data_IF_652711294282
#
_entry.id   IF_652711294282
#
_cell.length_a   1.000
_cell.length_b   1.000
_cell.length_c   1.000
_cell.angle_alpha   90.00
_cell.angle_beta   90.00
_cell.angle_gamma   90.00
#
_symmetry.space_group_name_H-M   'P 1'
#
loop_
_entity.id
_entity.type
_entity.pdbx_description
1 polymer ?
#
# COMPACT_ATOMS: atom_id res chain seq x y z
N UNK A 1 -11.84 30.49 -8.51
CA UNK A 1 -12.12 29.16 -9.03
C UNK A 1 -11.65 28.10 -8.55
N UNK A 2 -11.94 27.09 -8.22
CA UNK A 2 -12.00 25.89 -6.80
C UNK A 2 -10.84 25.07 -7.22
N UNK A 3 -9.76 24.64 -6.42
CA UNK A 3 -8.98 23.85 -7.31
C UNK A 3 -9.74 22.08 -7.33
N UNK A 4 -9.29 21.31 -7.65
CA UNK A 4 -9.60 20.06 -7.55
C UNK A 4 -9.12 19.15 -6.63
N UNK A 5 -10.29 19.03 -5.93
CA UNK A 5 -9.83 18.35 -4.27
C UNK A 5 -9.52 16.88 -4.86
N UNK A 6 -9.68 16.15 -6.13
CA UNK A 6 -9.61 15.31 -6.56
C UNK A 6 -7.94 14.44 -6.71
N UNK A 7 -7.89 13.31 -6.36
CA UNK A 7 -6.84 12.40 -6.26
C UNK A 7 -6.90 11.96 -7.79
N UNK A 8 -5.56 12.56 -8.73
CA UNK A 8 -5.38 11.74 -9.75
C UNK A 8 -4.31 10.20 -9.58
N UNK A 9 -5.19 9.43 -10.03
CA UNK A 9 -4.49 7.92 -9.64
C UNK A 9 -3.86 6.96 -10.62
N UNK A 10 -2.82 6.21 -10.27
CA UNK A 10 -2.39 6.03 -11.65
C UNK A 10 -2.01 4.78 -11.16
N UNK A 11 -1.86 3.33 -12.43
CA UNK A 11 -1.90 2.06 -11.94
C UNK A 11 -0.31 1.45 -12.61
N UNK A 12 0.74 1.35 -12.37
CA UNK A 12 2.22 1.04 -13.53
C UNK A 12 2.76 -0.19 -12.53
N UNK A 13 2.87 -1.17 -14.08
CA UNK A 13 4.24 -2.02 -13.32
C UNK A 13 5.49 -1.12 -13.36
N UNK A 14 6.52 -1.84 -13.08
CA UNK A 14 7.52 -1.34 -12.27
C UNK A 14 7.91 -1.14 -13.91
N UNK A 15 8.55 -1.02 -14.92
CA UNK A 15 8.69 -0.68 -15.72
C UNK A 15 7.98 0.28 -16.51
N UNK A 16 7.34 0.38 -16.38
CA UNK A 16 6.49 1.79 -16.91
C UNK A 16 6.62 2.79 -15.89
N UNK A 17 6.91 3.13 -14.55
CA UNK A 17 7.11 4.12 -13.94
C UNK A 17 8.06 4.81 -14.74
N UNK A 18 7.81 6.15 -14.55
CA UNK A 18 9.15 7.24 -14.60
C UNK A 18 9.96 7.24 -13.21
N UNK A 19 11.08 7.78 -13.81
CA UNK A 19 12.24 8.15 -12.52
C UNK A 19 11.37 8.78 -11.93
N UNK A 20 10.81 9.83 -11.85
CA UNK A 20 10.19 10.53 -10.78
C UNK A 20 8.72 9.80 -9.96
N UNK A 21 8.10 9.31 -10.58
CA UNK A 21 7.54 8.11 -10.21
C UNK A 21 7.83 7.02 -9.36
N UNK A 22 8.78 7.02 -9.48
CA UNK A 22 9.79 5.87 -8.79
C UNK A 22 10.55 6.26 -7.37
N UNK A 23 11.23 7.96 -7.67
CA UNK A 23 11.81 8.19 -6.64
C UNK A 23 10.40 8.89 -5.89
N UNK A 24 9.09 9.43 -6.09
CA UNK A 24 8.40 9.64 -5.38
C UNK A 24 8.01 8.63 -4.17
N UNK A 25 7.29 7.31 -5.10
CA UNK A 25 7.12 6.39 -4.17
C UNK A 25 8.21 5.88 -3.12
N UNK A 26 9.69 5.96 -3.30
CA UNK A 26 10.08 5.53 -2.47
C UNK A 26 10.68 6.85 -1.38
N UNK A 27 10.12 7.91 -1.48
CA UNK A 27 10.42 8.99 -1.06
C UNK A 27 9.28 9.29 0.22
N UNK A 28 8.05 8.73 -0.02
CA UNK A 28 6.61 8.84 0.33
C UNK A 28 6.85 7.52 1.61
N UNK A 29 7.24 6.56 1.11
CA UNK A 29 7.77 5.16 1.83
C UNK A 29 8.88 5.89 2.53
N UNK A 30 9.87 6.06 2.77
CA UNK A 30 11.18 6.67 3.96
C UNK A 30 10.14 7.04 4.82
N UNK A 31 9.43 8.32 4.36
CA UNK A 31 9.35 9.11 5.07
C UNK A 31 8.68 8.76 6.62
N UNK A 32 7.16 8.08 6.10
CA UNK A 32 6.25 7.28 6.64
C UNK A 32 6.92 6.21 7.56
N UNK A 33 7.18 5.44 6.56
CA UNK A 33 7.57 4.05 7.59
C UNK A 33 9.01 4.27 8.23
N UNK A 34 10.15 4.85 7.76
CA UNK A 34 11.15 5.05 7.84
C UNK A 34 11.32 6.24 9.17
N UNK A 35 11.23 7.50 9.11
CA UNK A 35 11.42 8.22 9.26
C UNK A 35 10.46 8.71 10.85
N UNK A 36 9.00 9.09 10.21
CA UNK A 36 7.86 9.28 11.29
C UNK A 36 7.84 7.94 12.05
N UNK A 37 7.82 7.08 11.69
CA UNK A 37 7.68 5.79 12.91
C UNK A 37 8.91 5.68 13.76
N UNK A 38 10.39 6.24 13.64
CA UNK A 38 11.40 5.87 13.48
C UNK A 38 11.72 4.62 13.60
N UNK A 39 12.08 4.29 12.43
CA UNK A 39 11.86 2.53 12.34
C UNK A 39 13.51 2.52 11.23
N UNK A 40 14.10 2.20 11.76
CA UNK A 40 15.33 1.97 10.54
C UNK A 40 15.15 0.47 9.81
N UNK A 41 15.02 0.18 8.32
CA UNK A 41 15.03 -0.57 8.07
C UNK A 41 14.63 -0.59 6.40
N UNK A 42 15.31 -1.64 5.48
CA UNK A 42 15.85 -1.68 4.40
C UNK A 42 14.30 -1.53 3.34
N UNK A 43 13.98 -0.62 3.40
CA UNK A 43 12.28 -0.17 2.48
C UNK A 43 12.08 -0.81 1.29
N UNK A 44 13.63 -1.00 0.30
CA UNK A 44 13.75 -1.47 -0.65
C UNK A 44 13.59 -2.99 -0.42
N UNK A 45 13.21 -3.69 -0.74
CA UNK A 45 13.14 -5.42 -0.61
C UNK A 45 13.35 -6.02 -1.95
N UNK A 46 13.55 -5.61 -2.61
CA UNK A 46 14.07 -6.52 -4.28
C UNK A 46 12.50 -6.63 -4.68
N UNK A 47 11.32 -6.43 -3.70
CA UNK A 47 10.03 -6.65 -4.40
C UNK A 47 9.34 -6.12 -5.20
N UNK A 48 9.75 -4.64 -5.61
CA UNK A 48 9.23 -3.61 -6.59
C UNK A 48 8.99 -3.83 -8.13
N UNK A 49 10.51 -4.72 -8.29
CA UNK A 49 10.64 -4.65 -9.76
C UNK A 49 9.62 -5.89 -9.90
N UNK A 50 8.98 -6.75 -9.38
CA UNK A 50 7.38 -7.80 -9.82
C UNK A 50 6.40 -7.52 -9.12
N UNK A 51 6.22 -5.78 -9.00
CA UNK A 51 4.82 -5.57 -8.40
C UNK A 51 4.35 -4.60 -9.33
N UNK A 52 2.76 -4.24 -9.36
CA UNK A 52 2.50 -3.47 -9.77
C UNK A 52 2.36 -2.04 -8.29
N UNK A 53 2.00 -0.91 -9.08
CA UNK A 53 2.56 0.56 -8.14
C UNK A 53 1.39 1.19 -8.44
N UNK A 54 0.66 1.47 -7.04
CA UNK A 54 -0.59 2.47 -7.60
C UNK A 54 0.26 3.85 -6.74
N UNK A 55 -0.04 4.98 -7.66
CA UNK A 55 -0.01 6.38 -7.09
C UNK A 55 -1.19 6.68 -6.98
N UNK A 56 -1.17 8.00 -5.76
CA UNK A 56 -2.37 8.89 -6.11
C UNK A 56 -1.47 10.25 -5.88
N UNK A 57 -1.49 11.34 -7.24
CA UNK A 57 -1.18 12.47 -6.78
C UNK A 57 -2.22 13.57 -6.71
N UNK A 58 -1.68 14.42 -6.02
CA UNK A 58 -2.50 15.73 -5.55
C UNK A 58 -1.77 17.13 -5.79
N UNK A 59 -1.98 18.23 -6.81
CA UNK A 59 -1.30 18.71 -7.22
C UNK A 59 -0.06 18.70 -7.25
N UNK A 60 0.56 17.22 -8.30
CA UNK A 60 1.85 17.08 -8.36
C UNK A 60 2.53 16.41 -6.88
N UNK A 61 1.93 16.69 -6.04
CA UNK A 61 2.39 15.60 -4.51
C UNK A 61 2.01 13.91 -4.33
N UNK A 62 2.72 13.52 -4.62
CA UNK A 62 2.55 12.18 -4.27
C UNK A 62 2.04 11.94 -3.11
N UNK A 63 0.67 11.42 -2.26
CA UNK A 63 -0.03 11.36 -1.21
C UNK A 63 -0.35 10.53 -0.53
N UNK A 64 -0.69 9.19 -1.62
CA UNK A 64 -0.98 7.81 -1.13
C UNK A 64 -0.65 6.84 -2.43
N UNK A 65 0.25 5.41 -1.83
CA UNK A 65 0.35 4.37 -2.95
C UNK A 65 0.65 3.08 -2.30
N UNK A 66 0.34 2.38 -2.80
CA UNK A 66 0.37 1.15 -2.59
C UNK A 66 0.82 -0.21 -3.57
N UNK A 67 1.50 -0.90 -3.02
CA UNK A 67 1.86 -2.03 -4.04
C UNK A 67 1.24 -3.39 -4.00
N UNK A 68 1.28 -3.62 -5.22
CA UNK A 68 0.33 -4.75 -5.52
C UNK A 68 0.79 -5.88 -6.22
N UNK A 69 1.30 -7.04 -5.41
CA UNK A 69 2.05 -8.21 -5.26
C UNK A 69 1.38 -9.40 -6.15
N UNK A 70 1.77 -9.86 -7.11
CA UNK A 70 1.31 -11.28 -7.55
C UNK A 70 1.54 -11.93 -6.21
N UNK A 71 0.96 -12.95 -6.79
CA UNK A 71 0.89 -14.45 -6.17
C UNK A 71 1.96 -14.87 -6.00
N UNK A 72 2.90 -15.55 -4.88
CA UNK A 72 4.36 -16.17 -4.87
C UNK A 72 5.18 -14.93 -4.45
N UNK A 73 5.33 -13.56 -4.26
CA UNK A 73 5.91 -12.69 -4.53
C UNK A 73 6.61 -12.82 -2.86
N UNK A 74 5.38 -12.25 -1.85
CA UNK A 74 5.64 -12.03 -0.57
C UNK A 74 4.73 -13.23 -0.37
N UNK A 75 3.78 -13.95 -0.71
CA UNK A 75 2.83 -15.07 0.12
C UNK A 75 2.45 -15.70 -0.80
N UNK A 76 1.86 -16.96 -0.70
CA UNK A 76 1.68 -17.60 -2.25
C UNK A 76 0.10 -17.11 -2.67
N UNK A 77 -0.47 -16.32 -1.55
CA UNK A 77 -1.67 -15.33 -2.29
C UNK A 77 -1.16 -14.08 -3.09
N UNK A 78 -2.07 -13.71 -3.63
CA UNK A 78 -1.67 -12.19 -3.67
C UNK A 78 -1.76 -10.96 -2.70
N UNK A 79 -0.78 -10.58 -2.93
CA UNK A 79 -0.78 -9.32 -1.52
C UNK A 79 -0.67 -7.91 -2.03
N UNK A 80 -1.22 -7.35 -0.89
CA UNK A 80 -0.77 -5.37 -1.00
C UNK A 80 -0.09 -4.90 0.12
N UNK A 81 0.54 -4.50 0.02
CA UNK A 81 2.10 -4.05 1.04
C UNK A 81 2.26 -2.52 0.61
N UNK A 82 2.76 -2.15 1.38
CA UNK A 82 3.45 -0.54 1.73
C UNK A 82 2.28 0.45 1.59
N UNK A 83 1.30 -0.03 2.08
CA UNK A 83 0.03 0.87 2.01
C UNK A 83 0.05 2.08 3.18
N UNK A 84 0.35 3.45 2.25
CA UNK A 84 0.68 4.73 2.83
C UNK A 84 0.05 5.76 2.66
N UNK A 85 -0.24 6.93 3.68
CA UNK A 85 -0.60 8.12 3.04
C UNK A 85 0.21 9.21 3.92
N UNK A 86 0.53 10.65 2.95
CA UNK A 86 0.88 11.68 3.08
C UNK A 86 0.55 12.16 4.79
N UNK A 87 0.99 12.21 5.19
CA UNK A 87 0.95 12.66 7.13
C UNK A 87 -0.24 14.17 6.29
N UNK A 88 -0.08 14.92 5.49
CA UNK A 88 -0.99 15.93 5.90
C UNK A 88 -2.37 15.74 4.64
N UNK A 89 -2.48 14.46 4.70
CA UNK A 89 -4.09 13.73 3.89
C UNK A 89 -4.34 13.23 4.59
N UNK A 90 -3.73 12.73 5.95
CA UNK A 90 -4.91 11.73 6.39
C UNK A 90 -5.86 12.10 7.52
N UNK A 91 -6.88 11.42 7.09
CA UNK A 91 -8.42 11.99 8.14
C UNK A 91 -9.00 12.55 6.68
N UNK A 92 -8.34 12.78 5.41
CA UNK A 92 -9.12 12.83 4.13
C UNK A 92 -9.70 11.56 3.76
N UNK A 93 -9.75 10.96 3.87
CA UNK A 93 -10.61 9.44 2.89
C UNK A 93 -10.15 9.10 1.93
N UNK A 94 -8.06 9.76 1.66
CA UNK A 94 -7.40 8.94 1.13
C UNK A 94 -7.46 7.75 1.20
N UNK A 95 -6.75 7.39 2.74
CA UNK A 95 -6.45 5.77 2.52
C UNK A 95 -8.00 4.78 2.35
N UNK A 96 -9.01 5.24 2.52
CA UNK A 96 -9.85 4.49 2.26
C UNK A 96 -10.08 4.21 0.75
N UNK A 97 -9.39 5.21 0.41
CA UNK A 97 -9.91 4.95 -1.21
C UNK A 97 -8.77 4.14 -2.25
N UNK A 98 -7.75 4.88 -1.53
CA UNK A 98 -6.14 3.99 -2.12
C UNK A 98 -6.58 2.19 -1.72
N UNK A 99 -7.37 2.10 -0.73
CA UNK A 99 -7.59 0.63 -0.33
C UNK A 99 -8.58 -0.18 -1.16
N UNK A 100 -9.80 0.73 -1.54
CA UNK A 100 -10.92 0.29 -2.50
C UNK A 100 -10.52 0.09 -3.62
N UNK A 101 -9.14 1.15 -4.02
CA UNK A 101 -8.79 1.10 -5.33
C UNK A 101 -7.56 -0.14 -5.49
N UNK A 102 -7.32 -0.11 -4.54
CA UNK A 102 -6.18 -1.44 -4.74
C UNK A 102 -6.38 -2.93 -5.20
N UNK A 103 -7.67 -3.07 -4.15
CA UNK A 103 -8.52 -4.34 -4.28
C UNK A 103 -9.23 -4.11 -5.17
N UNK A 104 -9.83 -3.48 -6.05
CA UNK A 104 -10.16 -3.18 -6.85
C UNK A 104 -9.30 -3.59 -8.09
N UNK A 105 -7.95 -2.98 -8.25
CA UNK A 105 -7.10 -3.48 -9.28
C UNK A 105 -6.54 -4.74 -9.15
N UNK A 106 -6.49 -4.95 -7.97
CA UNK A 106 -6.04 -6.86 -7.78
C UNK A 106 -6.95 -7.37 -8.46
N UNK A 107 -8.39 -7.34 -8.17
CA UNK A 107 -8.85 -8.19 -9.10
C UNK A 107 -9.31 -8.54 -10.70
N UNK A 108 -9.04 -7.05 -11.20
CA UNK A 108 -9.00 -6.67 -12.40
C UNK A 108 -7.81 -7.73 -12.68
N UNK A 109 -6.67 -7.26 -12.27
CA UNK A 109 -5.12 -7.77 -12.84
C UNK A 109 -5.09 -9.22 -12.66
N UNK A 110 -5.43 -9.58 -11.61
CA UNK A 110 -5.11 -11.23 -10.85
C UNK A 110 -6.25 -11.99 -10.51
N UNK A 111 -7.08 -11.55 -11.13
CA UNK A 111 -8.22 -12.37 -11.39
C UNK A 111 -8.96 -12.36 -9.74
N UNK A 112 -10.33 -12.83 -9.55
CA UNK A 112 -10.88 -12.77 -7.79
C UNK A 112 -9.77 -13.87 -7.42
N UNK A 113 -9.60 -14.04 -6.21
CA UNK A 113 -8.40 -14.85 -5.35
C UNK A 113 -8.35 -13.97 -4.29
N UNK A 114 -7.95 -14.67 -3.28
CA UNK A 114 -7.84 -14.39 -1.90
C UNK A 114 -6.74 -13.77 -1.47
N UNK A 115 -6.21 -12.28 -0.64
CA UNK A 115 -5.31 -11.54 -0.52
C UNK A 115 -5.29 -11.30 0.62
N UNK A 116 -3.34 -11.86 1.46
CA UNK A 116 -2.95 -12.07 1.95
C UNK A 116 -2.39 -10.69 2.63
N UNK A 117 -2.34 -10.23 3.91
CA UNK A 117 -1.90 -8.79 3.90
C UNK A 117 -0.82 -9.12 5.54
N UNK A 118 0.26 -8.36 5.57
CA UNK A 118 1.08 -8.50 6.98
C UNK A 118 0.47 -6.90 7.44
N UNK A 119 -0.47 -6.97 8.23
CA UNK A 119 -0.89 -5.73 8.87
C UNK A 119 -0.66 -5.00 10.00
N UNK A 120 -0.16 -3.64 10.33
CA UNK A 120 0.23 -3.24 11.53
C UNK A 120 -0.95 -3.40 11.98
N UNK A 121 -0.44 -3.93 13.64
CA UNK A 121 -1.69 -4.37 14.34
C UNK A 121 -3.16 -3.13 14.79
N UNK A 122 -2.47 -2.27 14.83
CA UNK A 122 -3.07 -0.98 15.29
C UNK A 122 -4.24 -0.76 14.32
N UNK A 123 -3.68 -1.14 12.90
CA UNK A 123 -5.00 -0.56 11.72
C UNK A 123 -6.14 -2.27 11.47
N UNK A 124 -5.70 -2.87 12.36
CA UNK A 124 -6.85 -3.92 12.32
C UNK A 124 -8.13 -3.62 11.80
N UNK A 125 -9.11 -3.32 12.67
CA UNK A 125 -10.45 -2.60 11.96
C UNK A 125 -10.15 -1.83 10.71
N UNK A 126 -9.15 -0.87 10.27
CA UNK A 126 -9.21 -0.41 9.15
C UNK A 126 -9.65 -1.49 8.15
N UNK A 127 -8.84 -2.38 7.84
CA UNK A 127 -8.71 -3.53 6.93
C UNK A 127 -9.78 -4.10 6.98
N UNK A 128 -10.31 -4.56 8.50
CA UNK A 128 -11.59 -5.49 8.63
C UNK A 128 -12.55 -4.63 7.58
N UNK A 129 -12.91 -3.57 7.40
CA UNK A 129 -13.95 -2.81 6.79
C UNK A 129 -13.86 -3.13 5.92
N UNK A 130 -12.62 -3.81 4.69
CA UNK A 130 -12.38 -3.96 3.70
C UNK A 130 -12.83 -5.43 3.40
N UNK A 131 -13.09 -6.72 4.46
CA UNK A 131 -13.27 -8.19 4.38
C UNK A 131 -12.07 -8.77 4.96
N UNK A 132 -11.25 -8.08 5.30
CA UNK A 132 -9.67 -8.88 5.92
C UNK A 132 -9.92 -9.48 7.06
N UNK A 133 -9.53 -10.75 6.71
CA UNK A 133 -9.76 -11.42 8.58
C UNK A 133 -8.34 -11.81 9.49
N UNK A 134 -8.59 -11.10 10.53
CA UNK A 134 -7.14 -11.86 11.32
C UNK A 134 -6.89 -13.62 11.20
N UNK A 135 -5.93 -14.39 10.71
CA UNK A 135 -6.03 -15.31 11.05
C UNK A 135 -5.04 -15.86 12.03
N UNK A 136 -5.08 -15.36 12.83
CA UNK A 136 -4.34 -15.75 14.61
C UNK A 136 -3.01 -15.76 14.57
N UNK A 137 -2.28 -14.69 13.77
CA UNK A 137 -1.15 -15.18 13.57
C UNK A 137 -0.29 -13.37 13.89
N UNK A 138 0.18 -13.56 14.66
CA UNK A 138 0.82 -11.81 15.38
C UNK A 138 2.13 -12.12 15.05
N UNK A 139 2.82 -10.95 14.74
CA UNK A 139 4.00 -11.41 14.86
C UNK A 139 4.85 -9.91 14.83
N UNK A 140 6.04 -9.42 15.42
CA UNK A 140 6.82 -8.19 15.12
C UNK A 140 7.71 -7.80 14.27
N UNK A 141 7.23 -6.95 13.38
CA UNK A 141 8.22 -6.58 12.32
C UNK A 141 9.14 -5.10 12.52
N UNK A 142 10.74 -5.31 12.47
CA UNK A 142 11.09 -3.99 13.26
C UNK A 142 10.34 -3.27 14.39
N UNK A 143 10.29 -4.28 15.22
CA UNK A 143 9.53 -3.92 16.27
C UNK A 143 8.48 -2.78 16.58
N UNK A 144 7.54 -3.12 15.64
CA UNK A 144 6.28 -3.09 15.28
C UNK A 144 5.31 -4.39 15.35
N UNK A 145 4.25 -3.94 15.98
CA UNK A 145 3.46 -5.23 16.02
C UNK A 145 2.23 -5.62 14.43
N UNK A 146 2.49 -6.78 14.19
CA UNK A 146 1.43 -6.89 12.75
C UNK A 146 1.08 -8.31 13.19
N UNK A 147 -0.21 -7.97 12.09
CA UNK A 147 -0.96 -9.43 11.54
C UNK A 147 -1.25 -9.35 10.60
N UNK A 148 -1.34 -10.95 10.88
CA UNK A 148 -1.94 -11.62 8.72
C UNK A 148 -3.09 -11.45 8.75
N UNK A 149 -3.52 -10.89 8.19
CA UNK A 149 -4.93 -11.17 7.80
C UNK A 149 -4.97 -11.49 6.10
N UNK A 150 -6.54 -12.18 6.17
CA UNK A 150 -6.96 -12.73 4.79
C UNK A 150 -7.84 -12.31 4.26
N UNK A 151 -8.19 -11.68 3.09
CA UNK A 151 -9.23 -11.70 2.32
C UNK A 151 -9.76 -12.72 1.32
N UNK A 152 -11.00 -13.49 1.16
CA UNK A 152 -11.11 -14.62 0.69
C UNK A 152 -12.16 -13.29 -1.35
#
# INVERSE_FOLDING_TARGET
MEQSSQISWRLKPFNELSVHELYDALQLRQAVFCVEQNCPYQDCDGKDQKSFHLLGYKNDVLIAYSRLLPAGVSYAEVSIGRVVTHRDYRMTGAGKELMRLSLGHCERIFSHQPVRIGAQKYLKRFYENFGFKDVGQEYLEDGIPHLIMLRD
#
